data_IF_136493722555
#
_entry.id   IF_136493722555
#
_cell.length_a   1.000
_cell.length_b   1.000
_cell.length_c   1.000
_cell.angle_alpha   90.00
_cell.angle_beta   90.00
_cell.angle_gamma   90.00
#
_symmetry.space_group_name_H-M   'P 1'
#
loop_
_entity.id
_entity.type
_entity.pdbx_description
1 polymer ?
#
# COMPACT_ATOMS: atom_id res chain seq x y z
N UNK A 1 9.81 8.17 -15.80
CA UNK A 1 11.26 8.66 -16.96
C UNK A 1 11.71 6.76 -16.74
N UNK A 2 12.16 6.63 -16.05
CA UNK A 2 13.29 5.57 -16.58
C UNK A 2 12.66 3.94 -17.21
N UNK A 3 11.46 3.88 -16.66
CA UNK A 3 10.61 3.19 -17.08
C UNK A 3 10.69 2.78 -18.60
N UNK A 4 10.03 4.13 -19.21
CA UNK A 4 9.55 4.38 -20.81
C UNK A 4 11.12 4.46 -21.29
N UNK A 5 12.22 4.35 -21.15
CA UNK A 5 13.57 4.11 -21.35
C UNK A 5 13.86 2.94 -21.86
N UNK A 6 13.53 1.96 -21.25
CA UNK A 6 13.88 0.71 -20.76
C UNK A 6 12.79 0.16 -22.01
N UNK A 7 11.46 0.44 -21.83
CA UNK A 7 10.60 -0.13 -22.75
C UNK A 7 10.96 0.30 -23.89
N UNK A 8 11.38 1.52 -24.32
CA UNK A 8 12.08 1.84 -25.95
C UNK A 8 13.10 1.69 -26.25
N UNK A 9 13.95 1.10 -25.46
CA UNK A 9 14.86 0.42 -26.07
C UNK A 9 15.07 -1.37 -26.24
N UNK A 10 13.85 -2.39 -25.74
CA UNK A 10 13.46 -3.02 -25.93
C UNK A 10 11.98 -3.16 -26.85
N UNK A 11 12.06 -2.37 -27.29
CA UNK A 11 10.46 -1.76 -28.14
C UNK A 11 10.44 -2.90 -29.02
N UNK A 12 9.33 -3.74 -29.66
CA UNK A 12 9.14 -5.23 -29.87
C UNK A 12 9.13 -4.99 -31.58
N UNK A 13 9.73 -5.96 -32.16
CA UNK A 13 9.72 -6.18 -33.69
C UNK A 13 8.26 -5.76 -33.98
N UNK A 14 8.13 -5.77 -35.72
CA UNK A 14 6.92 -5.49 -36.41
C UNK A 14 6.19 -6.73 -36.20
N UNK A 15 4.82 -6.58 -36.03
CA UNK A 15 4.01 -7.49 -36.02
C UNK A 15 3.17 -7.54 -34.34
N UNK A 16 3.71 -7.22 -33.08
CA UNK A 16 3.34 -7.39 -32.21
C UNK A 16 3.26 -5.84 -30.81
N UNK A 17 3.67 -4.72 -32.14
CA UNK A 17 3.90 -3.51 -31.13
C UNK A 17 2.48 -2.85 -30.91
N UNK A 18 1.41 -3.18 -31.70
CA UNK A 18 -0.20 -2.44 -31.45
C UNK A 18 -0.48 -3.63 -29.60
N UNK A 19 -0.27 -4.78 -29.78
CA UNK A 19 -0.18 -5.54 -28.55
C UNK A 19 0.60 -4.80 -27.47
N UNK A 20 1.45 -4.69 -27.55
CA UNK A 20 2.48 -3.93 -26.65
C UNK A 20 1.99 -2.59 -26.17
N UNK A 21 1.78 -1.55 -26.70
CA UNK A 21 1.43 -0.44 -26.41
C UNK A 21 0.31 -0.56 -25.75
N UNK A 22 -0.92 -1.73 -25.78
CA UNK A 22 -2.25 -1.75 -24.67
C UNK A 22 -1.95 -2.12 -23.78
N UNK A 23 -0.53 -3.11 -23.51
CA UNK A 23 -0.44 -3.81 -22.73
C UNK A 23 0.53 -2.04 -21.74
N UNK A 24 1.14 -1.45 -22.50
CA UNK A 24 1.85 -0.78 -21.72
C UNK A 24 0.73 0.47 -21.59
N UNK A 25 -0.26 0.88 -22.07
CA UNK A 25 -1.04 1.57 -21.44
C UNK A 25 -2.27 1.53 -20.25
N UNK A 26 -2.41 0.30 -20.12
CA UNK A 26 -2.69 -0.64 -18.98
C UNK A 26 -1.79 -0.40 -17.93
N UNK A 27 -0.30 -1.00 -17.70
CA UNK A 27 0.53 -0.67 -16.65
C UNK A 27 0.94 1.35 -16.27
N UNK A 28 0.88 2.00 -17.61
CA UNK A 28 0.58 3.40 -16.92
C UNK A 28 -0.78 3.84 -16.39
N UNK A 29 -1.98 3.63 -17.07
CA UNK A 29 -2.99 3.74 -15.99
C UNK A 29 -3.07 3.21 -14.50
N UNK A 30 -2.73 1.99 -14.76
CA UNK A 30 -2.80 1.40 -13.09
C UNK A 30 -1.56 2.39 -12.28
N UNK A 31 -0.67 3.00 -12.99
CA UNK A 31 0.26 3.63 -11.69
C UNK A 31 -0.47 4.90 -11.73
N UNK A 32 -1.40 5.17 -11.84
CA UNK A 32 -2.56 6.33 -11.75
C UNK A 32 -2.15 7.54 -12.70
N UNK A 33 -1.44 7.17 -13.83
CA UNK A 33 -1.60 8.37 -15.23
C UNK A 33 -2.94 8.71 -15.66
N UNK A 34 -3.27 9.77 -15.73
CA UNK A 34 -4.22 10.02 -17.02
C UNK A 34 -4.02 9.25 -18.43
N UNK A 35 -5.30 9.40 -18.92
CA UNK A 35 -5.36 8.67 -20.38
C UNK A 35 -4.65 9.50 -21.19
N UNK A 36 -4.64 10.88 -21.04
CA UNK A 36 -4.22 11.71 -22.18
C UNK A 36 -2.72 12.06 -21.54
N UNK A 37 -2.08 11.23 -20.65
CA UNK A 37 -0.79 11.53 -20.17
C UNK A 37 -0.16 10.02 -20.57
N UNK A 38 -0.80 9.23 -20.47
CA UNK A 38 -0.45 7.83 -20.54
C UNK A 38 -0.17 7.62 -22.47
N UNK A 39 -1.23 8.14 -23.23
CA UNK A 39 -0.88 8.38 -24.50
C UNK A 39 0.36 9.19 -24.80
N UNK A 40 0.54 10.48 -24.50
CA UNK A 40 1.59 11.24 -24.70
C UNK A 40 3.02 10.36 -24.39
N UNK A 41 3.18 9.53 -23.53
CA UNK A 41 4.40 8.31 -23.03
C UNK A 41 3.94 7.34 -23.87
N UNK A 42 3.59 6.74 -24.42
CA UNK A 42 2.67 5.92 -25.65
C UNK A 42 3.82 6.17 -26.68
N UNK A 43 3.00 7.24 -26.97
CA UNK A 43 3.58 8.33 -28.67
C UNK A 43 5.19 8.21 -28.76
N UNK A 44 5.41 8.69 -27.34
CA UNK A 44 6.90 9.17 -27.40
C UNK A 44 7.68 7.61 -27.25
N UNK A 45 7.54 6.89 -26.56
CA UNK A 45 8.40 5.63 -26.60
C UNK A 45 8.68 4.92 -27.63
N UNK A 46 6.71 5.15 -28.84
CA UNK A 46 7.26 4.44 -30.44
C UNK A 46 8.05 5.15 -31.12
N UNK A 47 7.83 6.89 -31.01
CA UNK A 47 8.89 7.40 -32.03
C UNK A 47 10.12 7.38 -31.34
N UNK A 48 10.49 7.19 -30.53
CA UNK A 48 12.23 6.88 -29.72
C UNK A 48 12.12 5.39 -30.57
N UNK A 49 11.35 4.67 -30.65
CA UNK A 49 11.54 3.02 -31.12
C UNK A 49 11.73 3.26 -32.92
N UNK A 50 11.48 4.34 -33.46
CA UNK A 50 11.37 4.21 -34.29
C UNK A 50 10.37 3.82 -35.68
N UNK A 51 9.40 3.95 -34.52
CA UNK A 51 7.65 3.39 -35.08
C UNK A 51 7.12 4.50 -36.09
N UNK A 52 6.72 3.96 -36.94
CA UNK A 52 6.26 5.09 -38.23
C UNK A 52 4.92 4.96 -38.06
N UNK A 53 4.19 4.25 -37.57
CA UNK A 53 2.50 4.07 -37.27
C UNK A 53 2.06 5.20 -35.62
N UNK A 54 3.52 5.33 -35.30
CA UNK A 54 3.79 6.12 -33.85
C UNK A 54 2.35 7.02 -33.07
N UNK A 55 1.79 7.89 -34.05
CA UNK A 55 0.04 8.29 -33.86
C UNK A 55 -0.85 7.51 -33.55
N UNK A 56 -0.58 6.26 -34.21
CA UNK A 56 -1.85 5.17 -33.91
C UNK A 56 -1.84 4.90 -33.00
N UNK A 57 -1.29 4.79 -31.86
CA UNK A 57 -0.48 3.87 -30.70
C UNK A 57 -1.25 4.54 -29.65
N UNK A 58 -1.87 5.37 -29.73
CA UNK A 58 -2.93 6.04 -28.78
C UNK A 58 -4.16 5.10 -28.44
N UNK A 59 -3.85 4.68 -27.13
CA UNK A 59 -4.64 3.50 -27.24
C UNK A 59 -4.92 3.42 -25.28
N UNK A 60 -4.65 4.55 -24.35
CA UNK A 60 -4.89 4.73 -23.15
C UNK A 60 -6.69 4.75 -22.84
N UNK A 61 -7.08 5.95 -23.95
CA UNK A 61 -8.92 6.09 -23.89
C UNK A 61 -9.21 5.23 -23.82
N UNK A 62 -9.14 3.82 -24.88
CA UNK A 62 -9.95 2.55 -25.17
C UNK A 62 -9.54 1.32 -23.53
N UNK A 63 -8.28 1.62 -23.34
CA UNK A 63 -7.70 1.31 -22.23
C UNK A 63 -8.28 1.11 -21.04
N UNK A 64 -8.47 2.61 -20.55
CA UNK A 64 -9.02 2.96 -19.61
C UNK A 64 -10.79 2.92 -19.21
N UNK A 65 -11.12 2.66 -20.30
CA UNK A 65 -12.89 2.95 -21.16
C UNK A 65 -13.55 1.24 -20.32
N UNK A 66 -12.21 0.55 -20.81
CA UNK A 66 -12.28 -1.28 -20.73
C UNK A 66 -12.43 -1.45 -18.80
N UNK A 67 -11.26 -1.06 -18.60
CA UNK A 67 -10.81 -1.13 -17.17
C UNK A 67 -12.04 -0.56 -16.44
N UNK A 68 -12.70 0.77 -16.82
CA UNK A 68 -14.42 1.51 -16.24
C UNK A 68 -15.20 0.25 -15.84
N UNK A 69 -15.57 -0.24 -17.31
CA UNK A 69 -16.40 -1.25 -17.47
C UNK A 69 -16.08 -3.09 -16.58
N UNK A 70 -15.31 -2.67 -16.06
CA UNK A 70 -14.36 -4.03 -15.36
C UNK A 70 -13.54 -4.86 -15.96
N UNK A 71 -13.05 -5.05 -17.18
CA UNK A 71 -12.72 -5.87 -17.90
C UNK A 71 -11.51 -5.84 -17.61
N UNK A 72 -10.33 -7.06 -17.40
CA UNK A 72 -8.74 -7.39 -17.34
C UNK A 72 -8.41 -6.50 -18.28
N UNK A 73 -7.46 -5.20 -17.76
CA UNK A 73 -6.54 -4.70 -18.06
C UNK A 73 -4.87 -5.43 -18.17
N UNK A 74 -4.36 -5.85 -19.36
CA UNK A 74 -2.85 -6.06 -19.08
C UNK A 74 -2.09 -5.19 -18.82
N UNK A 75 -0.95 -5.76 -17.99
CA UNK A 75 -0.17 -4.18 -17.09
C UNK A 75 1.05 -5.27 -17.28
N UNK A 76 2.33 -4.52 -16.21
CA UNK A 76 3.08 -4.81 -16.02
C UNK A 76 3.82 -6.55 -16.53
N UNK A 77 3.71 -7.05 -15.60
CA UNK A 77 3.58 -8.81 -16.38
C UNK A 77 3.68 -9.37 -17.41
N UNK A 78 2.42 -8.27 -18.65
CA UNK A 78 2.46 -8.60 -19.62
C UNK A 78 3.40 -7.99 -20.40
N UNK A 79 3.98 -6.22 -20.15
CA UNK A 79 4.78 -5.64 -20.83
C UNK A 79 6.50 -6.64 -20.71
N UNK A 80 6.69 -7.05 -19.23
CA UNK A 80 8.15 -8.03 -18.78
C UNK A 80 8.08 -8.71 -20.35
N UNK A 81 6.83 -9.74 -20.39
CA UNK A 81 6.77 -10.94 -21.20
C UNK A 81 7.25 -10.63 -22.61
N UNK A 82 6.35 -9.46 -22.89
CA UNK A 82 6.07 -8.90 -24.72
C UNK A 82 8.01 -8.69 -24.95
N UNK A 83 8.54 -7.67 -23.59
CA UNK A 83 9.81 -7.55 -23.81
C UNK A 83 11.26 -8.82 -23.69
N UNK A 84 10.48 -9.93 -23.35
CA UNK A 84 11.56 -10.87 -22.93
C UNK A 84 12.33 -10.68 -21.60
N UNK A 85 12.23 -10.27 -21.18
CA UNK A 85 12.52 -9.62 -20.13
C UNK A 85 12.65 -10.58 -18.46
N UNK A 86 13.53 -10.99 -17.87
CA UNK A 86 13.19 -11.64 -16.38
C UNK A 86 12.06 -10.93 -15.62
N UNK A 87 11.21 -11.62 -15.23
CA UNK A 87 10.25 -11.60 -14.03
C UNK A 87 10.54 -10.67 -13.32
N UNK A 88 11.93 -10.52 -12.74
CA UNK A 88 11.92 -9.90 -11.72
C UNK A 88 12.30 -8.41 -12.01
N UNK A 89 12.30 -8.09 -13.35
CA UNK A 89 12.28 -6.56 -13.61
C UNK A 89 10.85 -6.16 -13.01
N UNK A 90 10.03 -6.76 -13.20
CA UNK A 90 8.61 -6.34 -13.44
C UNK A 90 8.08 -5.61 -11.74
N UNK A 91 9.27 -6.10 -10.74
CA UNK A 91 9.27 -5.47 -9.43
C UNK A 91 9.82 -4.10 -9.56
N UNK A 92 11.04 -3.67 -10.42
CA UNK A 92 11.89 -2.77 -10.63
C UNK A 92 10.84 -1.78 -11.48
N UNK A 93 10.16 -2.18 -12.33
CA UNK A 93 9.28 -1.35 -13.14
C UNK A 93 8.13 -0.93 -11.75
N UNK A 94 7.59 -1.69 -11.73
CA UNK A 94 6.92 -0.74 -10.49
C UNK A 94 7.12 0.06 -9.56
N UNK A 95 8.68 -0.06 -8.70
CA UNK A 95 8.82 0.92 -8.08
C UNK A 95 8.96 2.19 -9.07
N UNK A 96 9.55 2.07 -10.22
CA UNK A 96 9.64 3.26 -11.02
C UNK A 96 8.63 3.96 -11.48
N UNK A 97 7.38 3.15 -11.13
CA UNK A 97 6.17 3.59 -11.76
C UNK A 97 5.65 4.35 -10.45
N UNK A 98 6.14 4.51 -9.15
CA UNK A 98 5.56 4.80 -8.33
C UNK A 98 3.86 3.60 -7.58
N UNK A 99 4.40 2.02 -8.28
CA UNK A 99 3.22 1.42 -7.44
C UNK A 99 3.80 0.09 -6.71
N UNK A 100 5.02 0.60 -6.10
CA UNK A 100 5.23 -0.07 -5.18
C UNK A 100 4.61 -0.64 -3.97
N UNK A 101 4.36 -1.30 -3.99
CA UNK A 101 3.28 -1.96 -3.07
C UNK A 101 3.98 -1.30 -1.70
N UNK A 102 2.97 -0.06 -1.61
CA UNK A 102 2.96 0.38 0.04
C UNK A 102 4.32 0.25 0.77
N UNK A 103 5.24 0.78 0.30
CA UNK A 103 6.33 1.33 1.43
C UNK A 103 5.74 2.61 1.83
N UNK A 104 5.09 2.29 2.67
CA UNK A 104 3.89 3.18 3.41
C UNK A 104 4.43 4.41 4.09
N UNK A 105 6.26 4.13 4.52
CA UNK A 105 6.57 5.09 5.45
C UNK A 105 6.12 4.73 6.92
N UNK A 106 5.56 3.79 6.80
CA UNK A 106 4.83 2.96 8.10
C UNK A 106 5.79 1.90 8.83
N UNK A 107 6.44 2.18 10.11
CA UNK A 107 7.78 1.26 10.73
C UNK A 107 6.69 -0.13 10.71
N UNK A 108 8.30 -0.98 10.21
CA UNK A 108 8.28 -2.63 9.65
C UNK A 108 8.34 -3.07 10.99
N UNK A 109 7.37 -3.96 11.67
CA UNK A 109 6.43 -4.84 12.66
C UNK A 109 7.18 -6.03 12.26
N UNK A 110 8.24 -7.02 12.69
CA UNK A 110 8.27 -8.29 12.68
C UNK A 110 7.35 -8.73 13.89
N UNK A 111 5.99 -9.74 12.94
CA UNK A 111 5.70 -10.77 14.07
C UNK A 111 6.30 -12.14 14.51
N UNK A 112 6.74 -12.21 15.66
CA UNK A 112 7.64 -13.53 16.00
C UNK A 112 6.78 -13.92 17.41
N UNK A 113 6.60 -15.14 17.26
CA UNK A 113 6.01 -15.55 18.53
C UNK A 113 7.06 -15.86 19.68
N UNK A 114 8.25 -16.08 19.09
CA UNK A 114 9.23 -16.13 20.45
C UNK A 114 9.96 -14.94 20.60
N UNK A 115 9.64 -13.87 19.49
CA UNK A 115 9.99 -12.62 20.11
C UNK A 115 8.82 -11.38 20.49
N UNK A 116 8.10 -12.07 20.59
CA UNK A 116 6.43 -11.21 21.02
C UNK A 116 7.56 -9.85 22.11
N UNK A 117 8.19 -9.66 22.84
CA UNK A 117 8.62 -8.52 23.21
C UNK A 117 9.28 -7.55 22.60
N UNK A 118 9.84 -7.73 21.48
CA UNK A 118 10.53 -6.98 20.32
C UNK A 118 9.36 -6.52 19.57
N UNK A 119 8.35 -7.40 19.27
CA UNK A 119 7.17 -7.22 18.21
C UNK A 119 6.35 -5.50 18.93
N UNK A 120 5.78 -6.03 20.65
CA UNK A 120 5.67 -4.86 21.63
C UNK A 120 6.21 -3.87 21.50
N UNK A 121 7.51 -3.70 21.47
CA UNK A 121 8.72 -2.60 21.76
C UNK A 121 8.31 -2.07 20.51
N UNK A 122 8.90 -2.62 19.28
CA UNK A 122 8.61 -1.95 17.93
C UNK A 122 7.01 -1.56 17.85
N UNK A 123 6.11 -1.95 18.32
CA UNK A 123 4.56 -1.64 17.58
C UNK A 123 4.36 -0.28 18.59
N UNK A 124 5.21 0.09 20.24
CA UNK A 124 4.98 0.82 20.84
C UNK A 124 5.40 2.02 20.54
N UNK A 125 6.87 1.77 19.99
CA UNK A 125 7.56 3.08 18.85
C UNK A 125 7.07 3.06 18.34
N UNK A 126 6.43 2.69 17.17
CA UNK A 126 5.82 3.29 15.82
C UNK A 126 4.37 4.21 16.61
N UNK A 127 3.82 3.53 17.33
CA UNK A 127 2.25 4.48 18.06
C UNK A 127 3.03 5.80 18.52
N UNK A 128 3.85 5.90 19.32
CA UNK A 128 4.83 6.89 20.15
C UNK A 128 5.34 7.99 18.88
N UNK A 129 5.75 7.47 17.58
CA UNK A 129 6.43 8.29 16.60
C UNK A 129 5.18 8.63 15.92
N UNK A 130 4.07 8.04 15.31
CA UNK A 130 3.28 8.59 14.87
C UNK A 130 2.20 9.72 15.63
N UNK A 131 2.91 9.74 16.99
CA UNK A 131 2.10 10.95 18.27
C UNK A 131 0.11 10.42 17.99
N UNK A 132 -0.07 8.74 18.46
CA UNK A 132 -1.57 9.30 18.54
C UNK A 132 -1.76 9.46 19.77
N UNK A 133 -2.99 9.53 20.00
CA UNK A 133 -3.74 10.62 20.87
C UNK A 133 -4.17 9.12 22.03
N UNK A 134 -3.36 8.20 22.37
CA UNK A 134 -3.58 7.20 23.36
C UNK A 134 -2.78 7.42 24.23
N UNK A 135 -3.26 7.48 25.95
CA UNK A 135 -2.58 7.76 27.26
C UNK A 135 -2.99 6.37 28.19
N UNK A 136 -1.87 6.82 29.27
CA UNK A 136 -2.05 5.63 29.84
C UNK A 136 -2.21 6.44 31.14
N UNK A 137 -3.92 5.53 32.00
CA UNK A 137 -4.33 6.09 33.44
C UNK A 137 -4.68 5.38 34.39
N UNK A 138 -3.78 5.24 35.22
CA UNK A 138 -4.60 4.04 36.42
C UNK A 138 -4.19 2.38 35.88
N UNK A 139 -3.06 2.45 35.07
CA UNK A 139 -2.82 0.93 34.04
C UNK A 139 -4.24 0.51 32.91
N UNK A 140 -4.50 1.83 32.46
CA UNK A 140 -5.27 1.40 31.34
C UNK A 140 -4.81 2.57 30.12
N UNK A 141 -5.08 1.82 28.99
CA UNK A 141 -5.31 2.77 27.64
C UNK A 141 -6.02 3.52 28.02
N UNK A 142 -6.51 4.79 27.79
CA UNK A 142 -7.16 5.66 27.80
C UNK A 142 -7.15 6.68 26.23
N UNK A 143 -7.96 7.39 25.56
CA UNK A 143 -8.42 8.30 24.88
C UNK A 143 -9.09 9.34 24.95
N UNK A 144 -8.99 10.85 24.89
CA UNK A 144 -9.49 11.82 24.56
C UNK A 144 -10.62 11.69 23.41
N UNK A 145 -12.16 11.87 23.69
CA UNK A 145 -13.01 11.22 22.25
C UNK A 145 -14.03 12.52 22.78
N UNK A 146 -14.14 13.30 21.56
CA UNK A 146 -15.45 14.33 21.80
C UNK A 146 -16.75 13.40 21.13
N UNK A 147 -17.76 13.40 22.28
CA UNK A 147 -18.88 12.92 22.19
C UNK A 147 -19.68 13.58 21.11
N UNK A 148 -20.66 12.29 20.54
CA UNK A 148 -21.09 13.18 19.31
C UNK A 148 -22.59 12.95 19.43
N UNK A 149 -22.84 12.59 20.46
CA UNK A 149 -24.45 12.79 21.19
C UNK A 149 -24.05 12.26 22.76
N UNK A 150 -25.62 13.43 23.16
CA UNK A 150 -25.21 13.40 24.72
C UNK A 150 -25.44 12.04 25.03
N UNK A 151 -24.80 11.76 26.28
CA UNK A 151 -25.03 10.60 26.65
C UNK A 151 -25.10 11.11 28.45
N UNK A 152 -25.51 9.77 28.58
CA UNK A 152 -26.05 9.83 30.47
C UNK A 152 -24.63 8.56 30.83
N UNK A 153 -23.89 8.92 31.76
CA UNK A 153 -23.34 7.73 32.56
C UNK A 153 -23.57 8.12 34.24
N UNK A 154 -24.22 7.05 34.45
CA UNK A 154 -24.42 7.02 35.95
C UNK A 154 -25.28 8.30 36.02
N UNK A 155 -25.76 8.98 37.07
CA UNK A 155 -26.34 10.17 37.26
C UNK A 155 -25.63 11.39 36.11
N UNK A 156 -24.89 11.44 35.31
CA UNK A 156 -24.14 12.37 35.09
C UNK A 156 -24.56 12.47 33.48
N UNK A 157 -25.63 13.53 33.07
CA UNK A 157 -25.45 14.11 31.73
C UNK A 157 -24.33 14.56 30.78
N UNK A 158 -23.76 13.87 30.37
CA UNK A 158 -22.90 14.80 28.98
C UNK A 158 -23.26 15.18 27.87
N UNK A 159 -23.15 16.31 27.59
CA UNK A 159 -23.62 16.80 26.49
C UNK A 159 -22.91 16.60 25.34
N UNK A 160 -23.37 16.52 24.28
CA UNK A 160 -22.85 16.53 22.76
C UNK A 160 -21.70 17.63 22.87
N UNK A 161 -20.26 17.13 22.44
CA UNK A 161 -19.24 18.12 21.61
C UNK A 161 -18.05 17.80 23.03
N UNK A 162 -18.42 17.12 24.42
CA UNK A 162 -17.78 16.96 25.78
C UNK A 162 -16.41 16.24 25.02
N UNK A 163 -15.61 16.62 25.68
CA UNK A 163 -14.85 16.05 25.56
C UNK A 163 -14.47 14.87 27.11
N UNK A 164 -14.62 13.46 26.59
CA UNK A 164 -14.37 12.26 27.76
C UNK A 164 -13.19 11.71 27.38
N UNK A 165 -12.88 11.22 28.41
CA UNK A 165 -11.79 10.24 28.16
C UNK A 165 -12.17 8.37 28.36
N UNK A 166 -12.17 7.80 27.64
CA UNK A 166 -12.41 6.29 27.34
C UNK A 166 -11.41 5.40 27.14
N UNK A 167 -12.04 4.63 28.24
CA UNK A 167 -10.72 3.07 27.98
C UNK A 167 -10.84 2.71 25.87
N UNK A 168 -9.53 2.82 26.02
CA UNK A 168 -9.35 2.39 24.40
C UNK A 168 -9.66 0.66 24.27
N UNK A 169 -10.78 0.54 22.97
CA UNK A 169 -10.82 -0.78 23.06
C UNK A 169 -10.12 -1.54 22.24
N UNK A 170 -9.69 -2.59 22.76
CA UNK A 170 -8.68 -4.08 22.04
C UNK A 170 -8.92 -3.66 20.20
N UNK A 171 -10.32 -3.75 19.84
CA UNK A 171 -10.38 -3.62 18.20
C UNK A 171 -9.94 -2.17 17.92
N UNK A 172 -10.21 -1.23 18.65
CA UNK A 172 -10.05 0.00 18.37
C UNK A 172 -8.61 0.36 18.27
N UNK A 173 -7.58 -0.15 19.23
CA UNK A 173 -6.05 -0.20 19.37
C UNK A 173 -5.55 -1.42 18.08
N UNK A 174 -6.19 -2.06 17.50
CA UNK A 174 -5.86 -2.99 17.07
C UNK A 174 -5.76 -2.40 15.50
N UNK A 175 -6.91 -1.53 15.14
CA UNK A 175 -7.45 -0.49 14.15
C UNK A 175 -5.66 0.48 13.78
N UNK A 176 -5.76 1.01 14.91
CA UNK A 176 -4.64 2.57 15.17
C UNK A 176 -3.04 1.99 15.04
N UNK A 177 -2.72 0.47 15.78
CA UNK A 177 -1.67 0.10 15.05
C UNK A 177 -1.39 -0.64 14.15
N UNK A 178 -2.67 -0.92 13.24
CA UNK A 178 -2.37 -1.05 11.63
C UNK A 178 -2.22 -0.12 10.84
N UNK A 179 -2.82 1.51 10.63
CA UNK A 179 -3.11 2.78 10.66
C UNK A 179 -0.85 3.13 10.77
N UNK A 180 -0.47 2.83 11.30
CA UNK A 180 0.94 3.26 11.93
C UNK A 180 1.88 2.19 11.82
N UNK A 181 1.84 1.12 11.62
CA UNK A 181 2.73 0.10 11.77
C UNK A 181 2.60 -1.02 10.24
N UNK A 182 3.51 -1.74 9.64
CA UNK A 182 3.11 -2.65 8.88
C UNK A 182 3.69 -3.88 9.74
N UNK A 183 2.82 -4.61 9.76
CA UNK A 183 2.95 -6.46 10.59
C UNK A 183 3.35 -7.28 9.60
N UNK A 184 4.40 -7.42 9.42
CA UNK A 184 4.91 -9.32 9.14
C UNK A 184 5.35 -10.19 9.44
N UNK A 185 4.74 -11.70 8.70
CA UNK A 185 5.59 -12.52 9.31
C UNK A 185 6.59 -12.94 8.31
N UNK A 186 7.62 -13.35 8.43
CA UNK A 186 8.89 -13.82 7.90
C UNK A 186 8.79 -15.13 7.41
N UNK A 187 8.74 -15.53 5.99
CA UNK A 187 8.38 -17.23 5.88
C UNK A 187 10.02 -17.46 5.05
N UNK A 188 10.23 -18.14 4.74
CA UNK A 188 11.55 -18.78 4.32
C UNK A 188 10.64 -19.44 3.29
N UNK A 189 11.48 -19.10 2.20
CA UNK A 189 10.79 -19.53 0.92
C UNK A 189 12.02 -20.01 0.03
N UNK A 190 11.98 -21.17 -0.75
CA UNK A 190 12.76 -21.59 -1.81
C UNK A 190 14.02 -20.53 -2.24
N UNK A 191 13.60 -19.69 -2.25
CA UNK A 191 13.85 -17.96 -3.23
C UNK A 191 14.60 -17.53 -2.04
N UNK A 192 14.48 -17.78 -0.91
CA UNK A 192 15.04 -16.79 0.57
C UNK A 192 13.91 -16.26 1.14
N UNK A 193 14.29 -15.27 2.22
CA UNK A 193 13.05 -14.69 2.96
C UNK A 193 12.21 -14.08 2.31
N UNK A 194 10.59 -13.86 2.64
CA UNK A 194 9.79 -13.28 1.97
C UNK A 194 8.82 -12.36 3.24
N UNK A 195 8.60 -11.43 3.50
CA UNK A 195 7.37 -10.72 3.96
C UNK A 195 5.96 -11.31 3.52
N UNK A 196 5.07 -11.59 4.52
CA UNK A 196 3.95 -11.95 4.45
C UNK A 196 3.37 -10.30 4.97
N UNK A 197 2.73 -9.88 4.46
CA UNK A 197 2.02 -9.06 5.36
C UNK A 197 0.33 -9.47 6.43
N UNK A 198 0.71 -9.10 8.07
CA UNK A 198 -0.40 -10.10 9.20
C UNK A 198 -0.97 -8.96 9.54
N UNK A 199 -2.67 -9.02 10.09
CA UNK A 199 -2.63 -8.06 10.40
C UNK A 199 -2.36 -8.52 12.24
N UNK A 200 -2.24 -7.44 13.05
CA UNK A 200 -1.69 -7.89 14.29
C UNK A 200 -3.01 -8.82 15.14
N UNK A 201 -2.59 -9.71 15.97
CA UNK A 201 -3.42 -10.36 16.80
C UNK A 201 -4.33 -9.77 17.85
N UNK A 202 -5.89 -9.83 18.15
CA UNK A 202 -6.32 -9.04 19.12
C UNK A 202 -5.73 -9.13 20.35
N UNK A 203 -4.75 -10.11 20.94
CA UNK A 203 -4.24 -11.06 21.47
C UNK A 203 -2.72 -9.81 22.08
N UNK A 204 -2.21 -9.80 21.04
CA UNK A 204 -1.29 -8.07 20.89
C UNK A 204 -1.73 -6.60 21.44
N UNK A 205 -3.42 -6.09 21.16
CA UNK A 205 -3.50 -5.33 21.59
C UNK A 205 -3.93 -5.70 23.48
N UNK A 206 -4.58 -6.70 23.73
CA UNK A 206 -4.67 -7.09 24.81
C UNK A 206 -4.01 -6.96 26.19
N UNK A 207 -2.61 -7.89 25.61
CA UNK A 207 -1.29 -7.68 26.17
C UNK A 207 -0.70 -5.88 26.57
N UNK A 208 -1.06 -4.79 25.69
CA UNK A 208 -0.54 -3.55 26.10
C UNK A 208 -1.15 -2.80 27.41
N UNK A 209 -2.55 -3.45 27.80
CA UNK A 209 -3.15 -3.20 28.84
C UNK A 209 -2.39 -3.70 30.31
N UNK A 210 -1.61 -4.99 30.30
CA UNK A 210 -0.93 -5.65 31.23
C UNK A 210 0.23 -5.32 31.28
N UNK A 211 1.44 -4.82 30.15
CA UNK A 211 2.69 -5.00 30.49
C UNK A 211 3.17 -3.46 31.03
N UNK A 212 2.15 -2.44 30.72
CA UNK A 212 2.50 -1.22 31.23
C UNK A 212 2.21 -1.14 33.00
N UNK A 213 2.20 -2.03 33.47
CA UNK A 213 2.10 -2.08 34.89
C UNK A 213 3.35 -1.95 35.66
N UNK A 214 4.45 -2.60 34.61
CA UNK A 214 5.80 -3.14 35.16
C UNK A 214 6.75 -2.31 34.84
N UNK A 215 6.73 -1.65 34.08
CA UNK A 215 7.53 -0.33 34.06
C UNK A 215 7.42 1.59 34.86
#
# INVERSE_FOLDING_TARGET
MAFLSVVARFYPAQGSRDDFCMALAGALLAAGLGPNEADRCIVAVAEAAGDEEAGKRRKAGQTAAKVETGEAATGIPRVVEMLGLPEAVGKRFRLWLGMSGCEDGRTRVEMSENRLHETQDAAEAAMMAAGLPVYQQMGRLVRAVRLDVSELDGDVVRQEGALVVRDVQPHSLRDLMTRVANFVKVVETEEGTKDKPVGPPVSLSLSFGVSCEVR
#
